data_IF_053842724683
#
_entry.id   IF_053842724683
#
_cell.length_a   1.000
_cell.length_b   1.000
_cell.length_c   1.000
_cell.angle_alpha   90.00
_cell.angle_beta   90.00
_cell.angle_gamma   90.00
#
_symmetry.space_group_name_H-M   'P 1'
#
loop_
_entity.id
_entity.type
_entity.pdbx_description
1 polymer ?
#
# COMPACT_ATOMS: atom_id res chain seq x y z
N UNK A 1 -1.63 -14.36 -33.17
CA UNK A 1 -1.84 -14.48 -32.23
C UNK A 1 -3.08 -14.41 -31.53
N UNK A 2 -3.49 -15.50 -30.41
CA UNK A 2 -4.92 -14.69 -30.51
C UNK A 2 -5.26 -14.21 -28.46
N UNK A 3 -5.74 -13.89 -27.93
CA UNK A 3 -6.12 -13.63 -26.74
C UNK A 3 -5.46 -13.90 -25.81
N UNK A 4 -5.61 -14.88 -25.58
CA UNK A 4 -5.16 -16.54 -24.65
C UNK A 4 -3.60 -16.39 -24.44
N UNK A 5 -3.20 -16.91 -25.93
CA UNK A 5 -1.53 -16.53 -25.97
C UNK A 5 -0.95 -15.76 -25.58
N UNK A 6 -1.57 -14.17 -25.92
CA UNK A 6 -1.18 -13.37 -25.45
C UNK A 6 -1.01 -12.80 -23.51
N UNK A 7 -1.74 -13.42 -23.22
CA UNK A 7 -1.97 -13.12 -21.57
C UNK A 7 -1.46 -14.39 -21.03
N UNK A 8 -0.50 -14.92 -21.42
CA UNK A 8 0.88 -16.07 -20.85
C UNK A 8 2.09 -15.21 -20.96
N UNK A 9 2.23 -14.75 -21.73
CA UNK A 9 3.42 -13.47 -21.92
C UNK A 9 3.73 -13.13 -20.56
N UNK A 10 5.30 -13.31 -20.01
CA UNK A 10 5.44 -13.00 -18.56
C UNK A 10 5.35 -11.11 -19.40
N UNK A 11 4.56 -10.72 -18.15
CA UNK A 11 4.70 -8.58 -18.45
C UNK A 11 6.37 -8.78 -18.40
N UNK A 12 6.55 -9.29 -17.21
CA UNK A 12 8.50 -8.91 -17.20
C UNK A 12 9.28 -9.08 -18.02
N UNK A 13 8.99 -9.81 -18.91
CA UNK A 13 10.15 -10.52 -19.62
C UNK A 13 9.89 -9.32 -20.96
N UNK A 14 8.32 -9.32 -21.39
CA UNK A 14 7.73 -7.97 -22.45
C UNK A 14 8.55 -7.09 -21.92
N UNK A 15 8.55 -6.34 -20.62
CA UNK A 15 8.53 -5.30 -20.53
C UNK A 15 10.32 -5.05 -20.66
N UNK A 16 11.16 -6.09 -19.90
CA UNK A 16 12.59 -6.23 -20.38
C UNK A 16 13.14 -5.99 -21.77
N UNK A 17 11.81 -7.18 -23.04
CA UNK A 17 12.46 -6.55 -24.56
C UNK A 17 12.51 -5.64 -24.75
N UNK A 18 11.76 -4.41 -23.96
CA UNK A 18 11.15 -2.65 -24.09
C UNK A 18 12.24 -2.31 -23.41
N UNK A 19 12.97 -2.95 -23.07
CA UNK A 19 13.98 -1.71 -22.67
C UNK A 19 13.87 -1.37 -20.81
N UNK A 20 12.83 -1.91 -20.37
CA UNK A 20 12.34 -1.62 -19.14
C UNK A 20 13.37 -2.84 -18.23
N UNK A 21 14.17 -2.13 -17.06
CA UNK A 21 14.50 -3.11 -16.08
C UNK A 21 13.74 -3.16 -15.04
N UNK A 22 13.58 -3.67 -13.91
CA UNK A 22 12.91 -3.40 -12.40
C UNK A 22 14.21 -2.81 -11.65
N UNK A 23 13.79 -1.81 -10.78
CA UNK A 23 14.36 -1.14 -9.91
C UNK A 23 14.88 -1.83 -8.38
N UNK A 24 13.57 -2.68 -8.32
CA UNK A 24 13.60 -3.14 -6.65
C UNK A 24 12.57 -4.24 -7.30
N UNK A 25 12.72 -5.15 -6.14
CA UNK A 25 11.64 -6.35 -6.46
C UNK A 25 11.32 -6.36 -4.25
N UNK A 26 10.40 -6.82 -4.15
CA UNK A 26 9.66 -7.11 -2.88
C UNK A 26 8.32 -8.00 -3.38
N UNK A 27 8.68 -9.20 -2.58
CA UNK A 27 8.06 -10.50 -2.83
C UNK A 27 8.07 -10.91 -4.51
N UNK A 28 6.74 -11.00 -4.60
CA UNK A 28 6.66 -11.49 -6.38
C UNK A 28 6.39 -10.32 -6.78
N UNK A 29 6.33 -8.95 -6.88
CA UNK A 29 6.22 -7.68 -7.09
C UNK A 29 7.43 -7.18 -7.45
N UNK A 30 7.87 -7.07 -8.67
CA UNK A 30 9.01 -5.99 -9.51
C UNK A 30 8.22 -4.19 -9.94
N UNK A 31 8.81 -3.71 -9.14
CA UNK A 31 9.18 -2.71 -9.04
C UNK A 31 9.69 -1.63 -10.56
N UNK A 32 9.29 -0.75 -10.91
CA UNK A 32 9.77 -0.24 -12.26
C UNK A 32 9.51 1.81 -12.06
N UNK A 33 10.36 2.34 -12.66
CA UNK A 33 9.91 3.62 -13.09
C UNK A 33 8.48 3.36 -14.23
N UNK A 34 7.67 4.63 -13.62
CA UNK A 34 6.70 4.31 -14.99
C UNK A 34 7.16 3.84 -16.21
N UNK A 35 6.90 3.33 -17.56
CA UNK A 35 7.05 3.23 -18.63
C UNK A 35 6.05 3.73 -19.43
N UNK A 36 4.95 4.44 -18.97
CA UNK A 36 3.94 5.36 -19.01
C UNK A 36 4.08 6.50 -18.91
N UNK A 37 5.00 7.16 -18.22
CA UNK A 37 5.13 8.87 -18.00
C UNK A 37 6.42 8.86 -16.94
N UNK A 38 7.27 9.94 -16.97
CA UNK A 38 8.14 10.45 -16.73
C UNK A 38 7.92 10.22 -14.76
N UNK A 39 9.21 9.89 -14.12
CA UNK A 39 8.81 9.92 -12.54
C UNK A 39 10.19 9.57 -11.69
N UNK A 40 10.42 10.54 -10.77
CA UNK A 40 11.30 10.47 -9.89
C UNK A 40 11.46 8.97 -9.19
N UNK A 41 10.45 8.38 -8.11
CA UNK A 41 10.28 7.49 -7.36
C UNK A 41 9.44 6.33 -8.32
N UNK A 42 9.78 5.42 -7.97
CA UNK A 42 9.66 3.73 -8.68
C UNK A 42 8.04 4.22 -8.30
N UNK A 43 6.75 3.68 -9.27
CA UNK A 43 5.63 3.48 -8.63
C UNK A 43 4.30 2.10 -9.80
N UNK A 44 5.40 1.47 -10.62
CA UNK A 44 4.88 0.99 -11.58
C UNK A 44 5.24 -0.41 -10.88
N UNK A 45 4.17 -1.58 -10.71
CA UNK A 45 4.64 -2.78 -9.67
C UNK A 45 4.13 -3.90 -10.80
N UNK A 46 4.43 -4.75 -11.27
CA UNK A 46 4.48 -5.99 -11.97
C UNK A 46 4.20 -7.15 -10.93
N UNK A 47 3.20 -7.79 -10.83
CA UNK A 47 3.19 -8.94 -10.10
C UNK A 47 3.15 -10.34 -11.08
N UNK A 48 4.50 -10.96 -10.32
CA UNK A 48 4.63 -12.48 -11.65
C UNK A 48 3.65 -13.24 -11.22
N UNK A 49 3.00 -13.78 -10.20
CA UNK A 49 2.36 -14.76 -9.96
C UNK A 49 1.22 -14.68 -10.49
N UNK A 50 0.40 -13.59 -10.68
CA UNK A 50 -0.97 -13.57 -11.22
C UNK A 50 -0.82 -12.82 -13.04
N UNK A 51 0.71 -12.33 -12.96
CA UNK A 51 1.13 -11.57 -14.47
C UNK A 51 0.70 -10.28 -15.11
N UNK A 52 -0.10 -9.47 -13.48
CA UNK A 52 -0.53 -8.18 -14.04
C UNK A 52 0.12 -7.01 -13.03
N UNK A 53 0.02 -5.90 -13.78
CA UNK A 53 0.58 -4.35 -13.51
C UNK A 53 -0.21 -3.68 -12.80
N UNK A 54 0.11 -2.91 -12.13
CA UNK A 54 -0.55 -1.20 -11.67
C UNK A 54 0.90 -0.27 -11.55
N UNK A 55 0.35 0.90 -12.06
CA UNK A 55 1.20 2.07 -11.88
C UNK A 55 -0.25 2.73 -10.86
N UNK A 56 0.78 3.39 -9.38
CA UNK A 56 0.34 3.80 -8.60
C UNK A 56 0.07 5.44 -8.80
N UNK A 57 0.67 5.98 -9.52
CA UNK A 57 0.93 7.50 -9.78
C UNK A 57 -0.12 7.54 -10.94
N UNK A 58 -0.61 6.63 -11.65
CA UNK A 58 -1.40 6.95 -12.94
C UNK A 58 -3.01 6.12 -12.57
N UNK A 59 -3.23 5.43 -11.37
CA UNK A 59 -4.65 4.84 -10.62
C UNK A 59 -4.68 3.64 -12.12
N UNK A 60 -3.89 2.79 -12.98
CA UNK A 60 -4.37 2.34 -13.98
C UNK A 60 -3.43 0.78 -13.64
N UNK A 61 -4.12 -0.22 -14.53
CA UNK A 61 -3.43 -1.35 -14.55
C UNK A 61 -4.07 -2.79 -15.12
N UNK A 62 -3.75 -3.81 -15.07
CA UNK A 62 -4.23 -5.12 -15.94
C UNK A 62 -3.25 -6.22 -16.17
N UNK A 63 -3.37 -6.54 -17.04
CA UNK A 63 -3.11 -7.95 -18.00
C UNK A 63 -2.08 -6.83 -19.33
N UNK A 64 -1.10 -7.54 -19.93
CA UNK A 64 -0.33 -7.22 -21.25
C UNK A 64 -1.07 -6.25 -22.16
N UNK A 65 -2.43 -6.55 -22.48
CA UNK A 65 -3.19 -6.22 -23.17
C UNK A 65 -3.56 -4.66 -23.21
N UNK A 66 -4.16 -4.75 -21.84
CA UNK A 66 -4.03 -3.29 -20.72
C UNK A 66 -2.78 -2.37 -21.15
N UNK A 67 -1.56 -3.28 -20.21
CA UNK A 67 -0.41 -2.57 -20.94
C UNK A 67 -0.54 -1.90 -22.27
N UNK A 68 -0.45 -2.95 -23.29
CA UNK A 68 0.14 -2.19 -24.77
C UNK A 68 -1.01 -1.11 -25.00
N UNK A 69 -2.54 -1.25 -24.45
CA UNK A 69 -3.21 -0.12 -24.93
C UNK A 69 -2.92 1.04 -24.36
N UNK A 70 -1.95 1.23 -23.13
CA UNK A 70 -1.36 2.63 -22.31
C UNK A 70 0.12 2.91 -23.07
N UNK A 71 0.97 1.63 -23.45
CA UNK A 71 1.46 2.22 -24.43
C UNK A 71 2.17 2.41 -25.42
N UNK A 72 0.95 2.21 -26.55
CA UNK A 72 0.73 2.92 -27.67
C UNK A 72 -0.43 3.32 -27.84
N UNK A 73 -1.34 4.26 -26.72
CA UNK A 73 -2.17 5.00 -26.78
C UNK A 73 -3.54 4.38 -27.88
N UNK A 74 -3.66 3.23 -28.16
CA UNK A 74 -4.65 2.81 -29.04
C UNK A 74 -5.83 1.67 -28.54
N UNK A 75 -7.08 2.04 -28.54
CA UNK A 75 -8.04 0.82 -28.51
C UNK A 75 -8.43 -0.61 -29.39
N UNK A 76 -7.45 -0.07 -30.16
CA UNK A 76 -7.65 -0.84 -31.32
C UNK A 76 -6.81 -2.70 -30.98
N UNK A 77 -7.43 -3.31 -30.35
CA UNK A 77 -7.40 -4.91 -30.42
C UNK A 77 -6.39 -5.69 -31.22
N UNK A 78 -7.05 -5.69 -32.73
CA UNK A 78 -6.09 -6.12 -33.38
C UNK A 78 -4.76 -5.80 -33.44
N UNK A 79 -4.63 -4.96 -33.64
CA UNK A 79 -3.29 -3.25 -33.80
C UNK A 79 -2.58 -3.52 -32.71
N UNK A 80 -3.38 -3.55 -31.09
CA UNK A 80 -2.36 -4.23 -29.83
C UNK A 80 -2.11 -5.47 -30.10
N UNK A 81 -2.55 -6.63 -30.85
CA UNK A 81 -2.03 -7.70 -30.30
C UNK A 81 -1.06 -7.89 -31.50
N UNK A 82 -1.02 -7.57 -32.70
CA UNK A 82 0.03 -7.17 -33.97
C UNK A 82 1.35 -6.74 -33.04
N UNK A 83 1.62 -5.54 -32.58
CA UNK A 83 2.16 -4.88 -31.67
C UNK A 83 2.65 -5.52 -31.24
N UNK A 84 1.97 -6.72 -30.07
CA UNK A 84 3.11 -8.07 -28.70
C UNK A 84 3.36 -8.85 -29.66
N UNK A 85 2.74 -8.80 -30.79
CA UNK A 85 3.00 -10.62 -31.99
C UNK A 85 4.59 -10.01 -32.27
N UNK A 86 4.76 -8.83 -33.04
CA UNK A 86 6.03 -8.21 -33.72
C UNK A 86 7.19 -8.38 -31.86
N UNK A 87 6.88 -8.24 -30.94
CA UNK A 87 8.04 -7.66 -30.03
C UNK A 87 7.92 -9.58 -29.63
N UNK A 88 7.16 -10.67 -29.31
CA UNK A 88 7.32 -11.55 -28.95
C UNK A 88 8.47 -12.63 -28.99
N UNK A 89 9.12 -12.37 -30.12
CA UNK A 89 10.54 -12.95 -30.54
C UNK A 89 11.33 -12.41 -29.92
N UNK A 90 11.51 -11.42 -29.08
CA UNK A 90 12.86 -10.66 -28.18
C UNK A 90 12.67 -10.94 -26.80
N UNK A 91 11.31 -11.58 -26.25
CA UNK A 91 10.76 -11.70 -24.82
C UNK A 91 11.48 -13.00 -24.45
N UNK A 92 12.69 -12.96 -23.76
CA UNK A 92 13.11 -14.06 -23.19
C UNK A 92 13.24 -14.11 -21.89
N UNK A 93 12.68 -15.34 -21.24
CA UNK A 93 13.15 -15.06 -19.39
C UNK A 93 14.06 -14.48 -18.89
N UNK A 94 13.47 -13.32 -18.35
CA UNK A 94 15.17 -12.94 -17.60
C UNK A 94 14.94 -13.32 -16.24
N UNK A 95 15.87 -13.39 -15.51
CA UNK A 95 16.30 -13.52 -13.78
C UNK A 95 16.91 -12.34 -13.41
N UNK A 96 16.19 -11.66 -12.55
CA UNK A 96 16.45 -10.29 -11.81
C UNK A 96 16.99 -10.30 -10.61
N UNK A 97 18.43 -10.05 -10.58
CA UNK A 97 19.01 -10.35 -9.35
C UNK A 97 19.43 -9.00 -8.47
N UNK A 98 18.54 -9.13 -7.70
CA UNK A 98 18.66 -7.67 -6.66
C UNK A 98 19.48 -8.70 -5.10
N UNK A 99 20.23 -7.49 -4.64
CA UNK A 99 20.57 -7.91 -3.18
C UNK A 99 19.86 -8.35 -2.66
N UNK A 100 19.44 -9.41 -1.94
CA UNK A 100 18.82 -10.32 -1.03
C UNK A 100 19.17 -9.58 0.21
N UNK A 101 18.16 -8.51 0.50
CA UNK A 101 18.35 -8.34 2.08
C UNK A 101 18.12 -9.67 3.12
N UNK A 102 18.65 -9.82 3.85
CA UNK A 102 17.77 -10.61 4.76
C UNK A 102 16.70 -10.32 5.48
N UNK A 103 16.04 -10.94 5.56
CA UNK A 103 14.47 -10.60 5.45
C UNK A 103 14.75 -10.71 7.34
N UNK A 104 15.37 -9.70 7.98
CA UNK A 104 15.02 -9.92 9.31
C UNK A 104 13.81 -9.94 9.86
N UNK A 105 13.60 -10.13 11.08
CA UNK A 105 11.93 -10.09 11.71
C UNK A 105 11.51 -8.94 11.39
N UNK A 106 10.66 -8.44 11.33
CA UNK A 106 9.99 -7.17 11.05
C UNK A 106 8.85 -7.25 12.06
N UNK A 107 9.14 -5.86 13.15
CA UNK A 107 8.25 -5.72 14.65
C UNK A 107 8.99 -6.53 15.61
N UNK A 108 10.50 -6.46 16.01
CA UNK A 108 10.35 -7.26 17.17
C UNK A 108 10.46 -6.34 18.33
N UNK A 109 10.65 -7.23 19.80
CA UNK A 109 10.67 -6.31 20.24
C UNK A 109 9.74 -5.11 20.81
N UNK A 110 8.03 -5.79 20.54
CA UNK A 110 7.20 -5.06 20.62
C UNK A 110 6.79 -4.43 22.13
N UNK A 111 6.87 -3.23 22.10
CA UNK A 111 6.33 -2.45 23.36
C UNK A 111 5.22 -1.78 23.20
N UNK A 112 4.69 -1.67 24.24
CA UNK A 112 3.13 -0.79 24.18
C UNK A 112 2.86 -0.01 25.28
N UNK A 113 2.70 0.92 24.83
CA UNK A 113 2.72 2.22 25.97
C UNK A 113 1.68 3.30 25.26
N UNK A 114 1.77 4.07 26.56
CA UNK A 114 0.59 5.51 25.89
C UNK A 114 0.96 6.48 25.46
N UNK A 115 0.10 6.97 24.93
CA UNK A 115 0.64 7.77 23.40
C UNK A 115 1.23 8.96 24.53
N UNK A 116 2.32 9.37 24.58
CA UNK A 116 3.18 10.74 25.04
C UNK A 116 4.23 10.94 24.27
N UNK A 117 4.70 10.28 23.44
CA UNK A 117 6.05 11.33 22.54
C UNK A 117 5.88 12.15 21.82
N UNK A 118 6.29 13.18 22.32
CA UNK A 118 6.09 14.55 21.35
C UNK A 118 6.02 14.48 19.99
N UNK A 119 6.86 13.34 19.08
CA UNK A 119 7.12 13.97 17.81
C UNK A 119 5.39 13.36 17.06
N UNK A 120 5.37 12.34 18.21
CA UNK A 120 3.81 11.73 17.75
C UNK A 120 2.61 12.31 17.86
N UNK A 121 2.49 12.85 18.90
CA UNK A 121 1.73 13.93 19.11
C UNK A 121 1.73 15.43 18.06
N UNK A 122 2.74 16.06 17.91
CA UNK A 122 2.87 17.39 16.84
C UNK A 122 3.24 16.93 15.53
N UNK A 123 2.86 15.42 15.18
CA UNK A 123 2.12 14.71 14.01
C UNK A 123 0.78 14.88 14.26
N UNK A 124 0.29 13.89 15.00
CA UNK A 124 -1.27 14.24 15.21
C UNK A 124 -1.80 16.04 15.24
N UNK A 125 -1.55 16.99 15.93
CA UNK A 125 -1.80 17.99 15.81
C UNK A 125 -1.51 18.50 14.54
N UNK A 126 -0.37 18.23 13.48
CA UNK A 126 -0.27 18.71 12.70
C UNK A 126 -1.13 18.12 11.22
N UNK A 127 -2.10 17.41 12.27
CA UNK A 127 -3.21 16.64 11.14
C UNK A 127 -4.24 17.00 11.75
N UNK A 128 -4.50 18.14 12.54
CA UNK A 128 -5.91 18.59 12.90
C UNK A 128 -6.46 17.44 14.04
N UNK A 129 -6.25 16.37 14.38
CA UNK A 129 -6.48 15.75 15.67
C UNK A 129 -6.48 15.72 17.13
N UNK A 130 -7.51 15.73 17.34
CA UNK A 130 -7.33 15.94 19.05
C UNK A 130 -6.83 14.59 19.93
N UNK A 131 -5.70 15.33 20.59
CA UNK A 131 -4.88 14.94 21.53
C UNK A 131 -5.26 14.06 22.43
N UNK A 132 -6.36 14.31 23.02
CA UNK A 132 -6.89 13.47 24.13
C UNK A 132 -7.84 12.47 23.77
N UNK A 133 -8.63 12.66 22.73
CA UNK A 133 -9.07 11.59 22.03
C UNK A 133 -7.71 10.67 21.35
N UNK A 134 -6.84 11.20 20.66
CA UNK A 134 -5.63 10.07 20.24
C UNK A 134 -5.03 9.68 21.00
N UNK A 135 -4.78 10.01 22.36
CA UNK A 135 -4.31 9.24 23.65
C UNK A 135 -5.17 8.42 24.35
N UNK A 136 -6.83 8.57 23.85
CA UNK A 136 -7.97 7.16 24.59
C UNK A 136 -7.87 6.00 23.78
N UNK A 137 -7.82 6.68 22.05
CA UNK A 137 -8.08 5.85 20.72
C UNK A 137 -7.00 4.58 20.61
N UNK A 138 -5.29 5.61 20.97
CA UNK A 138 -4.29 4.86 20.50
C UNK A 138 -3.11 4.57 21.56
N UNK A 139 -2.44 4.14 21.04
CA UNK A 139 -0.96 4.24 21.98
C UNK A 139 0.20 4.08 21.16
N UNK A 140 1.35 4.21 22.06
CA UNK A 140 2.96 4.38 21.65
C UNK A 140 3.18 3.17 21.49
N UNK A 141 3.52 2.60 20.12
CA UNK A 141 4.62 1.50 19.72
C UNK A 141 5.91 1.69 20.10
N UNK A 142 6.99 0.57 20.65
CA UNK A 142 8.07 1.01 19.95
C UNK A 142 8.64 -0.23 19.91
N UNK A 143 9.39 -0.13 18.68
CA UNK A 143 9.67 -1.84 18.12
C UNK A 143 10.68 -1.97 17.29
N UNK A 144 11.37 -2.86 16.91
CA UNK A 144 12.54 -2.81 16.42
C UNK A 144 12.39 -3.41 14.98
N UNK A 145 12.83 -3.05 13.66
CA UNK A 145 13.05 -3.38 12.65
C UNK A 145 13.81 -3.32 11.85
N UNK A 146 14.60 -4.44 11.18
CA UNK A 146 16.29 -4.55 10.62
C UNK A 146 16.96 -4.06 11.41
N UNK A 147 17.31 -4.49 12.29
CA UNK A 147 17.63 -4.23 13.85
C UNK A 147 17.90 -2.62 14.08
N UNK A 148 16.87 -1.63 13.63
CA UNK A 148 16.87 -0.11 13.91
C UNK A 148 15.47 -0.05 15.01
N UNK A 149 15.38 0.49 16.01
CA UNK A 149 14.61 0.94 16.82
C UNK A 149 13.64 1.64 15.65
N UNK A 150 12.33 2.22 15.99
CA UNK A 150 11.22 2.51 15.17
C UNK A 150 10.63 3.25 16.38
N UNK A 151 9.67 4.33 16.54
CA UNK A 151 8.14 4.24 17.42
C UNK A 151 7.22 4.90 16.33
N UNK A 152 5.96 4.33 16.40
CA UNK A 152 4.55 4.79 15.96
C UNK A 152 3.63 4.95 16.56
N UNK A 153 2.92 5.83 15.85
CA UNK A 153 1.30 5.45 16.48
C UNK A 153 1.04 4.03 16.76
N UNK A 154 -0.10 3.53 17.37
CA UNK A 154 -0.66 2.18 17.45
C UNK A 154 -2.10 1.92 17.30
N UNK A 155 -3.16 2.13 16.44
CA UNK A 155 -4.14 1.52 17.22
C UNK A 155 -4.56 0.34 16.92
N UNK A 156 -5.46 -0.70 18.00
CA UNK A 156 -5.14 -1.97 18.18
C UNK A 156 -7.13 -2.47 17.38
N UNK A 157 -6.51 -3.20 16.84
CA UNK A 157 -7.90 -4.05 16.17
C UNK A 157 -8.19 -5.43 16.93
N UNK A 158 -9.16 -6.29 16.52
CA UNK A 158 -10.14 -6.56 17.79
C UNK A 158 -9.21 -8.11 17.53
N UNK A 159 -8.46 -8.47 16.78
CA UNK A 159 -7.28 -9.65 16.77
C UNK A 159 -5.77 -9.40 17.71
N UNK A 160 -5.55 -8.06 18.40
CA UNK A 160 -4.92 -7.86 19.24
C UNK A 160 -3.46 -7.54 18.13
N UNK A 161 -3.53 -6.74 16.99
CA UNK A 161 -2.96 -6.09 16.45
C UNK A 161 -2.96 -4.87 15.90
N UNK A 162 -1.94 -4.32 15.88
CA UNK A 162 -2.26 -2.76 15.48
C UNK A 162 -2.24 -2.02 13.89
N UNK A 163 -2.62 -1.21 13.55
CA UNK A 163 -2.48 -0.36 12.51
C UNK A 163 -1.41 0.67 13.07
N UNK A 164 -0.42 0.60 12.47
CA UNK A 164 0.56 1.79 12.46
C UNK A 164 0.92 3.27 11.59
N UNK A 165 1.13 3.98 12.23
CA UNK A 165 1.29 5.71 11.86
C UNK A 165 2.64 6.28 12.23
N UNK A 166 3.34 6.88 11.49
CA UNK A 166 3.68 8.13 11.74
C UNK A 166 4.09 8.95 10.58
N UNK A 167 4.87 10.33 11.07
CA UNK A 167 5.05 11.07 9.22
C UNK A 167 5.66 10.03 8.28
N UNK A 168 6.63 8.92 8.65
CA UNK A 168 7.49 8.63 7.43
C UNK A 168 6.68 7.05 7.01
N UNK A 169 5.71 6.56 7.76
CA UNK A 169 5.25 5.13 7.96
C UNK A 169 3.81 4.80 8.20
N UNK A 170 3.50 4.07 6.87
CA UNK A 170 2.07 3.57 7.46
C UNK A 170 2.31 2.12 7.51
N UNK A 171 1.21 1.35 8.13
CA UNK A 171 1.61 -0.09 8.04
C UNK A 171 1.02 -0.64 8.91
N UNK A 172 1.03 -2.03 9.59
CA UNK A 172 0.58 -2.40 10.49
C UNK A 172 1.26 -3.82 11.04
N UNK A 173 1.40 -3.78 12.70
CA UNK A 173 1.85 -5.06 13.02
C UNK A 173 0.60 -5.96 12.89
N UNK A 174 1.06 -7.69 13.12
CA UNK A 174 0.32 -8.74 13.04
C UNK A 174 -0.27 -8.93 14.22
N UNK A 175 -1.69 -9.57 14.35
CA UNK A 175 -2.55 -10.05 13.55
C UNK A 175 -3.29 -8.84 12.67
N UNK A 176 -3.39 -8.79 11.36
CA UNK A 176 -4.48 -7.80 10.73
C UNK A 176 -5.40 -8.37 10.89
N UNK A 177 -6.43 -7.28 11.26
CA UNK A 177 -8.18 -7.39 11.39
C UNK A 177 -8.74 -5.87 11.11
N UNK A 178 -9.95 -5.84 11.31
CA UNK A 178 -10.38 -5.28 11.96
C UNK A 178 -10.83 -4.30 13.03
N UNK A 179 -10.93 -3.13 13.52
CA UNK A 179 -11.01 -2.31 14.41
C UNK A 179 -12.73 -2.14 14.52
N UNK A 180 -13.54 -2.61 16.06
CA UNK A 180 -14.51 -2.22 15.85
C UNK A 180 -15.05 -1.72 17.21
N UNK A 181 -15.39 -0.90 16.96
CA UNK A 181 -16.04 -0.30 18.43
C UNK A 181 -17.46 -0.12 18.68
N UNK A 182 -18.26 -0.14 19.66
CA UNK A 182 -19.69 -0.58 19.65
C UNK A 182 -19.40 0.72 21.38
N UNK A 183 -21.16 1.73 20.59
CA UNK A 183 -20.93 2.48 22.13
C UNK A 183 -22.04 1.32 22.54
N UNK A 184 -21.63 1.73 23.83
CA UNK A 184 -22.75 1.00 25.25
C UNK A 184 -24.11 1.51 25.70
N UNK A 185 -25.01 0.74 25.67
CA UNK A 185 -26.83 1.84 25.85
C UNK A 185 -27.18 2.23 24.87
N UNK A 186 -27.16 2.32 23.88
CA UNK A 186 -27.89 2.78 22.58
C UNK A 186 -28.26 2.04 21.47
N UNK A 187 -29.25 2.55 20.77
CA UNK A 187 -29.90 1.79 19.89
C UNK A 187 -28.81 1.39 18.34
N UNK A 188 -28.88 0.36 17.98
CA UNK A 188 -27.63 0.36 16.66
C UNK A 188 -28.37 0.45 15.57
N UNK A 189 -28.71 2.32 15.53
CA UNK A 189 -29.53 2.76 13.98
C UNK A 189 -28.35 2.98 12.98
N UNK A 190 -27.22 2.94 13.43
CA UNK A 190 -25.99 3.66 12.65
C UNK A 190 -24.95 2.66 12.39
N UNK A 191 -24.18 2.13 11.00
CA UNK A 191 -22.73 2.13 11.19
C UNK A 191 -22.01 2.95 10.86
N UNK A 192 -21.13 3.42 10.79
CA UNK A 192 -19.76 4.05 10.41
C UNK A 192 -18.40 3.44 9.80
N UNK A 193 -18.62 3.18 8.45
CA UNK A 193 -16.97 2.67 7.85
C UNK A 193 -16.08 3.83 7.63
N UNK A 194 -14.80 3.01 8.27
CA UNK A 194 -13.94 4.29 7.66
C UNK A 194 -12.64 3.66 7.19
N UNK A 195 -12.15 4.31 6.10
CA UNK A 195 -10.89 3.09 5.21
C UNK A 195 -9.72 3.18 6.21
N UNK A 196 -9.51 4.23 7.10
CA UNK A 196 -8.25 3.88 8.18
C UNK A 196 -8.59 4.78 9.53
N UNK A 197 -7.82 4.84 10.61
CA UNK A 197 -8.03 4.98 11.81
C UNK A 197 -7.48 6.42 12.38
N UNK A 198 -6.50 7.17 11.07
CA UNK A 198 -7.13 8.49 11.14
C UNK A 198 -8.65 9.36 10.85
N UNK A 199 -9.21 8.76 9.25
CA UNK A 199 -10.61 9.01 9.48
C UNK A 199 -11.38 8.93 10.37
N UNK A 200 -11.22 7.96 11.12
CA UNK A 200 -12.01 7.46 12.33
C UNK A 200 -11.31 8.53 13.74
N UNK A 201 -10.16 9.02 13.47
CA UNK A 201 -9.79 9.87 15.19
C UNK A 201 -10.01 11.34 14.14
N UNK A 202 -10.17 11.86 12.90
CA UNK A 202 -11.04 12.90 12.24
C UNK A 202 -12.00 12.93 12.76
N UNK A 203 -13.27 12.23 12.45
CA UNK A 203 -14.84 11.91 12.79
C UNK A 203 -14.67 12.58 14.63
N UNK A 204 -14.22 11.68 15.12
CA UNK A 204 -14.00 11.49 16.41
C UNK A 204 -13.71 13.74 16.69
N UNK A 205 -12.90 14.11 16.55
CA UNK A 205 -12.38 15.07 16.71
C UNK A 205 -13.52 16.00 16.28
N UNK A 206 -14.23 16.41 15.08
CA UNK A 206 -15.32 16.83 14.61
C UNK A 206 -16.75 16.69 15.48
N UNK A 207 -17.12 15.13 15.52
CA UNK A 207 -17.89 15.54 16.56
C UNK A 207 -17.94 15.78 17.79
N UNK A 208 -16.77 15.66 18.73
CA UNK A 208 -16.89 16.33 19.88
C UNK A 208 -16.52 18.05 20.04
N UNK A 209 -16.12 18.79 18.73
CA UNK A 209 -16.43 19.86 18.53
C UNK A 209 -17.29 20.32 17.90
N UNK A 210 -18.23 20.03 17.39
CA UNK A 210 -19.59 20.03 16.66
C UNK A 210 -20.55 19.61 17.82
N UNK A 211 -20.17 18.85 18.69
CA UNK A 211 -21.75 17.57 19.16
C UNK A 211 -21.40 17.65 20.45
N UNK A 212 -20.22 18.57 21.14
CA UNK A 212 -20.10 18.54 22.86
C UNK A 212 -21.10 17.56 23.58
N UNK A 213 -22.60 17.63 23.43
CA UNK A 213 -23.36 16.57 24.08
C UNK A 213 -23.93 15.22 23.63
N UNK A 214 -23.32 15.00 22.62
CA UNK A 214 -22.93 13.64 22.13
C UNK A 214 -21.88 13.29 21.38
N UNK A 215 -20.58 13.52 21.96
CA UNK A 215 -19.44 13.34 21.58
C UNK A 215 -19.27 11.93 20.87
#
# INVERSE_FOLDING_TARGET
MNIEDVKQIPIADYLHSLGYSPVKQQGNGLWYKSPLREEHEPSFKVNTDRNLWYDFGAGKGGNIIALAKELYCSDSLPYLLNRIAEQTPHVRPVSFSFPQRRTEPSFQHLEVRDLTHPALLRYLEGRGINIELAKRECKELHFTNNGRPFFAIGFPNIAGGYEVRNSFFKGCIAPKDITHIRQQGEPREKCLVFEGFMDYLSFLTLRMKNCPTMP
#
